data_IF_009534118610
#
_entry.id   IF_009534118610
#
_cell.length_a   1.000
_cell.length_b   1.000
_cell.length_c   1.000
_cell.angle_alpha   90.00
_cell.angle_beta   90.00
_cell.angle_gamma   90.00
#
_symmetry.space_group_name_H-M   'P 1'
#
loop_
_entity.id
_entity.type
_entity.pdbx_description
1 polymer ?
#
# COMPACT_ATOMS: atom_id res chain seq x y z
N UNK A 1 10.38 -3.98 14.68
CA UNK A 1 8.94 -3.66 13.89
C UNK A 1 9.81 -2.24 12.87
N UNK A 2 10.20 -2.31 11.86
CA UNK A 2 10.37 -0.72 11.06
C UNK A 2 9.28 -0.36 10.32
N UNK A 3 9.34 0.62 9.98
CA UNK A 3 8.18 0.96 9.11
C UNK A 3 8.67 2.35 8.39
N UNK A 4 8.48 2.88 7.09
CA UNK A 4 8.77 4.28 6.92
C UNK A 4 8.28 4.52 5.44
N UNK A 5 7.69 5.81 5.31
CA UNK A 5 6.67 6.33 3.76
C UNK A 5 7.91 7.51 3.64
N UNK A 6 7.48 8.03 2.31
CA UNK A 6 8.04 9.43 1.31
C UNK A 6 7.57 10.55 2.04
N UNK A 7 6.06 10.89 3.04
CA UNK A 7 5.52 11.96 3.59
C UNK A 7 5.86 11.76 4.97
N UNK A 8 6.86 12.62 4.96
CA UNK A 8 6.84 13.17 6.93
C UNK A 8 5.75 12.76 7.82
N UNK A 9 4.68 13.51 7.03
CA UNK A 9 3.54 14.03 7.86
C UNK A 9 2.49 12.78 8.13
N UNK A 10 2.57 11.36 7.48
CA UNK A 10 1.67 9.98 7.67
C UNK A 10 2.86 9.50 8.47
N UNK A 11 4.33 9.31 8.40
CA UNK A 11 5.25 8.92 9.60
C UNK A 11 4.72 9.78 11.01
N UNK A 12 4.46 11.06 11.56
CA UNK A 12 4.26 11.48 12.49
C UNK A 12 2.78 10.88 12.82
N UNK A 13 1.83 11.08 11.89
CA UNK A 13 0.79 10.46 12.14
C UNK A 13 0.79 9.05 12.85
N UNK A 14 1.49 8.15 12.26
CA UNK A 14 2.07 6.60 12.80
C UNK A 14 2.12 7.09 14.03
N UNK A 15 3.05 7.47 14.51
CA UNK A 15 3.63 7.68 15.57
C UNK A 15 2.48 8.26 17.14
N UNK A 16 1.69 9.05 16.54
CA UNK A 16 0.48 9.09 17.50
C UNK A 16 -0.74 8.51 17.62
N UNK A 17 -1.11 7.78 16.34
CA UNK A 17 -1.92 6.63 15.82
C UNK A 17 -1.40 4.99 16.94
N UNK A 18 -0.07 4.87 16.93
CA UNK A 18 0.72 3.86 17.64
C UNK A 18 0.89 4.47 19.41
N UNK A 19 1.44 5.39 19.51
CA UNK A 19 0.38 6.31 21.34
C UNK A 19 -1.03 5.79 21.55
N UNK A 20 -2.11 6.21 20.91
CA UNK A 20 -3.37 6.05 21.41
C UNK A 20 -3.63 4.63 20.95
N UNK A 21 -2.87 3.84 20.36
CA UNK A 21 -3.39 2.60 20.26
C UNK A 21 -2.75 1.59 21.44
N UNK A 22 -1.86 2.25 22.26
CA UNK A 22 -1.35 1.87 23.37
C UNK A 22 -0.92 0.65 23.36
N UNK A 23 0.46 0.61 22.10
CA UNK A 23 1.17 -0.47 22.07
C UNK A 23 2.53 -0.68 22.44
N UNK A 24 3.21 -1.05 22.85
CA UNK A 24 4.22 -1.11 23.45
C UNK A 24 5.41 -0.55 22.46
N UNK A 25 6.67 -0.05 22.93
CA UNK A 25 7.39 0.62 22.68
C UNK A 25 7.29 1.02 21.02
N UNK A 26 7.64 2.14 20.56
CA UNK A 26 7.26 2.93 19.52
C UNK A 26 8.88 2.55 18.35
N UNK A 27 7.93 1.81 17.20
CA UNK A 27 8.79 1.16 16.29
C UNK A 27 9.40 2.06 15.24
N UNK A 28 10.65 1.58 15.01
CA UNK A 28 11.54 2.40 14.36
C UNK A 28 11.08 2.81 12.88
N UNK A 29 10.29 4.12 13.01
CA UNK A 29 10.33 4.76 11.94
C UNK A 29 10.97 6.38 11.11
N UNK A 30 11.03 5.97 10.11
CA UNK A 30 11.50 7.04 9.18
C UNK A 30 11.24 7.24 8.27
N UNK A 31 11.02 8.91 7.59
CA UNK A 31 10.72 9.31 6.58
C UNK A 31 11.43 8.39 5.34
N UNK A 32 11.29 7.91 4.08
CA UNK A 32 12.32 7.10 3.53
C UNK A 32 11.87 6.80 2.19
N UNK A 33 12.39 6.93 1.16
CA UNK A 33 11.91 6.23 -0.41
C UNK A 33 12.19 4.71 -0.10
N UNK A 34 10.77 4.08 -0.71
CA UNK A 34 10.74 2.95 -0.68
C UNK A 34 12.12 2.10 -1.85
N UNK A 35 12.82 3.00 -2.31
CA UNK A 35 14.19 2.52 -3.24
C UNK A 35 15.14 2.55 -2.39
N UNK A 36 15.03 3.46 -1.48
CA UNK A 36 16.17 3.65 -0.74
C UNK A 36 16.25 2.48 0.71
N UNK A 37 15.30 2.31 1.21
CA UNK A 37 14.60 1.02 2.27
C UNK A 37 15.59 -0.08 2.47
N UNK A 38 16.18 -0.57 2.97
CA UNK A 38 17.12 -1.41 3.39
C UNK A 38 16.47 -2.43 4.73
N UNK A 39 16.81 -3.54 4.57
CA UNK A 39 16.45 -4.39 5.80
C UNK A 39 16.95 -3.63 6.98
N UNK A 40 16.69 -4.10 8.05
CA UNK A 40 17.12 -4.10 9.46
C UNK A 40 18.54 -4.93 8.91
N UNK A 41 19.55 -4.37 10.43
CA UNK A 41 20.81 -4.62 10.47
C UNK A 41 20.93 -6.12 11.19
N UNK A 42 21.38 -7.47 10.47
CA UNK A 42 21.61 -8.85 11.30
C UNK A 42 20.00 -9.41 10.68
N UNK A 43 19.48 -9.00 10.30
CA UNK A 43 17.52 -9.78 9.80
C UNK A 43 17.80 -10.49 8.76
N UNK A 44 17.94 -12.18 8.44
CA UNK A 44 17.78 -13.10 8.39
C UNK A 44 16.25 -13.69 8.31
N UNK A 45 15.86 -13.92 6.73
CA UNK A 45 14.29 -14.63 6.57
C UNK A 45 12.98 -13.07 7.01
N UNK A 46 13.27 -11.95 7.00
CA UNK A 46 12.30 -11.22 7.38
C UNK A 46 11.12 -11.08 6.25
N UNK A 47 10.03 -10.29 7.29
CA UNK A 47 8.81 -10.13 6.62
C UNK A 47 8.99 -8.69 6.13
N UNK A 48 8.44 -8.29 4.81
CA UNK A 48 7.70 -6.93 4.73
C UNK A 48 6.42 -6.87 4.33
N UNK A 49 5.52 -5.85 4.43
CA UNK A 49 4.55 -5.75 4.44
C UNK A 49 4.32 -4.69 4.02
N UNK A 50 3.58 -4.06 2.48
CA UNK A 50 3.52 -2.92 1.95
C UNK A 50 2.13 -2.66 1.61
N UNK A 51 1.40 -1.71 1.25
CA UNK A 51 0.29 -1.31 0.87
C UNK A 51 0.64 0.17 -0.24
N UNK A 52 1.06 0.06 -1.44
CA UNK A 52 1.64 0.60 -2.65
C UNK A 52 -0.16 1.68 -2.92
N UNK A 53 0.24 2.84 -3.58
CA UNK A 53 -0.67 3.74 -3.93
C UNK A 53 -1.49 2.60 -5.07
N UNK A 54 -2.78 2.96 -4.80
CA UNK A 54 -3.74 2.20 -6.07
C UNK A 54 -4.26 3.38 -6.55
N UNK A 55 -4.08 3.01 -7.90
CA UNK A 55 -4.15 3.99 -9.19
C UNK A 55 -6.52 4.32 -8.80
N UNK A 56 -7.30 3.72 -8.21
CA UNK A 56 -8.12 4.20 -7.95
C UNK A 56 -8.68 5.43 -6.99
N UNK A 57 -7.66 5.22 -6.08
CA UNK A 57 -7.81 6.33 -5.04
C UNK A 57 -7.70 7.34 -5.52
N UNK A 58 -6.80 8.40 -6.66
CA UNK A 58 -6.57 9.61 -7.47
C UNK A 58 -7.87 9.83 -8.02
N UNK A 59 -8.55 8.33 -7.84
CA UNK A 59 -9.92 8.75 -9.21
C UNK A 59 -11.10 8.51 -8.81
N UNK A 60 -11.24 7.92 -7.89
CA UNK A 60 -12.65 8.02 -6.90
C UNK A 60 -13.00 9.14 -5.92
N UNK A 61 -12.68 10.27 -6.52
CA UNK A 61 -13.36 11.54 -5.56
C UNK A 61 -14.73 11.59 -6.98
N UNK A 62 -15.78 11.06 -6.37
CA UNK A 62 -16.81 10.81 -7.10
C UNK A 62 -18.32 9.70 -6.54
N UNK A 63 -18.79 10.50 -4.94
CA UNK A 63 -19.56 9.56 -4.33
C UNK A 63 -20.33 10.31 -3.42
N UNK A 64 -20.76 10.93 -3.56
CA UNK A 64 -21.69 12.11 -3.26
C UNK A 64 -21.45 13.00 -1.45
N UNK A 65 -21.18 14.07 -1.49
CA UNK A 65 -21.32 14.95 -0.50
C UNK A 65 -20.46 16.01 -0.59
N UNK A 66 -20.69 16.96 -1.54
CA UNK A 66 -20.69 18.30 -1.48
C UNK A 66 -19.45 18.64 -2.18
N UNK A 67 -19.47 20.36 -2.78
CA UNK A 67 -18.47 21.03 -3.44
C UNK A 67 -17.18 21.26 -2.54
N UNK A 68 -16.14 20.71 -2.68
CA UNK A 68 -14.96 21.59 -2.37
C UNK A 68 -13.78 21.16 -3.13
N UNK A 69 -13.51 22.32 -3.63
CA UNK A 69 -12.69 22.98 -4.67
C UNK A 69 -11.52 22.48 -4.53
N UNK A 70 -10.63 21.61 -5.50
CA UNK A 70 -9.04 21.53 -6.12
C UNK A 70 -8.50 21.96 -4.58
N UNK A 71 -7.92 20.97 -3.52
CA UNK A 71 -7.01 20.98 -2.53
C UNK A 71 -5.89 19.69 -2.57
N UNK A 72 -4.89 20.27 -3.03
CA UNK A 72 -3.82 19.26 -2.56
C UNK A 72 -3.94 18.47 -1.63
N UNK A 73 -3.95 17.30 -1.19
CA UNK A 73 -3.63 16.49 -0.21
C UNK A 73 -2.86 16.95 1.51
N UNK A 74 -3.92 18.53 1.52
CA UNK A 74 -3.20 19.03 2.62
C UNK A 74 -4.08 17.93 3.96
N UNK A 75 -3.06 17.27 4.62
CA UNK A 75 -3.18 17.20 6.06
C UNK A 75 -3.46 18.45 6.40
N UNK A 76 -4.37 18.83 6.94
CA UNK A 76 -4.54 20.17 7.61
C UNK A 76 -4.53 20.32 9.31
N UNK A 77 -3.94 20.89 9.61
CA UNK A 77 -3.39 21.46 11.03
C UNK A 77 -4.85 21.68 11.58
N UNK A 78 -6.04 21.39 11.62
CA UNK A 78 -7.07 21.54 12.52
C UNK A 78 -7.23 20.56 13.43
N UNK A 79 -6.80 20.88 14.93
CA UNK A 79 -7.34 21.00 16.16
C UNK A 79 -7.90 19.16 16.32
N UNK A 80 -7.30 18.48 17.24
CA UNK A 80 -7.01 17.44 17.87
C UNK A 80 -8.66 17.07 18.70
N UNK A 81 -9.55 16.75 18.04
CA UNK A 81 -10.85 16.44 18.62
C UNK A 81 -11.73 15.71 17.41
N UNK A 82 -12.17 14.69 18.78
CA UNK A 82 -12.91 13.57 18.13
C UNK A 82 -12.59 12.43 17.11
N UNK A 83 -12.19 11.79 17.81
CA UNK A 83 -12.30 9.83 17.57
C UNK A 83 -13.08 9.58 16.17
N UNK A 84 -12.27 10.23 14.65
CA UNK A 84 -12.19 9.25 13.39
C UNK A 84 -12.92 7.65 13.05
N UNK A 85 -12.13 7.45 14.37
CA UNK A 85 -12.16 5.52 14.35
C UNK A 85 -13.36 4.84 14.83
N UNK A 86 -13.55 5.66 16.16
CA UNK A 86 -14.65 4.70 16.73
C UNK A 86 -16.04 4.47 15.70
N UNK A 87 -16.54 4.87 15.35
CA UNK A 87 -17.55 5.10 14.13
C UNK A 87 -17.38 3.22 13.06
N UNK A 88 -16.28 3.50 12.84
CA UNK A 88 -16.08 1.94 12.11
C UNK A 88 -16.22 0.63 12.35
N UNK A 89 -17.01 0.51 13.59
CA UNK A 89 -17.29 -0.92 13.78
C UNK A 89 -18.70 -1.54 13.49
N UNK A 90 -19.46 -0.63 12.70
CA UNK A 90 -21.16 -1.15 12.65
C UNK A 90 -21.32 -0.40 10.97
N UNK A 91 -20.53 -0.67 9.47
CA UNK A 91 -21.82 -0.59 8.69
C UNK A 91 -21.52 -1.94 7.62
N UNK A 92 -22.63 -2.61 7.48
CA UNK A 92 -23.09 -4.10 6.89
C UNK A 92 -22.48 -4.28 5.49
N UNK A 93 -22.38 -5.35 5.05
CA UNK A 93 -22.72 -5.58 3.48
C UNK A 93 -24.16 -4.85 3.15
N UNK A 94 -24.12 -4.53 1.96
CA UNK A 94 -24.86 -3.94 1.12
C UNK A 94 -24.32 -4.01 0.42
N UNK A 95 -24.97 -5.20 -1.05
CA UNK A 95 -24.73 -5.72 -2.09
C UNK A 95 -25.01 -4.36 -3.37
N UNK A 96 -23.59 -3.82 -4.03
CA UNK A 96 -24.12 -3.47 -5.18
C UNK A 96 -24.06 -4.38 -6.17
N UNK A 97 -24.79 -3.89 -7.23
CA UNK A 97 -25.45 -4.99 -7.98
C UNK A 97 -24.60 -4.77 -9.50
N UNK A 98 -25.02 -6.55 -9.91
CA UNK A 98 -23.53 -7.02 -10.21
C UNK A 98 -23.29 -6.21 -11.92
N UNK A 99 -24.46 -5.50 -12.60
CA UNK A 99 -23.82 -4.67 -13.77
C UNK A 99 -22.99 -4.09 -14.03
N UNK A 100 -22.90 -3.08 -12.71
CA UNK A 100 -21.33 -2.42 -13.08
C UNK A 100 -20.34 -2.84 -12.91
N UNK A 101 -19.74 -4.46 -12.45
CA UNK A 101 -18.64 -4.69 -12.09
C UNK A 101 -17.85 -5.16 -14.16
N UNK A 102 -18.52 -5.13 -15.00
CA UNK A 102 -18.26 -5.56 -16.59
C UNK A 102 -17.34 -4.27 -16.70
N UNK A 103 -18.29 -3.39 -16.58
CA UNK A 103 -17.95 -2.44 -17.38
C UNK A 103 -16.70 -1.34 -16.37
N UNK A 104 -16.59 -1.43 -15.12
CA UNK A 104 -15.72 -1.74 -14.40
C UNK A 104 -14.24 -1.93 -14.50
N UNK A 105 -14.10 -3.18 -15.15
CA UNK A 105 -13.41 -3.99 -15.41
C UNK A 105 -12.56 -3.55 -17.29
N UNK A 106 -13.23 -3.38 -18.03
CA UNK A 106 -13.02 -2.79 -18.83
C UNK A 106 -12.46 -1.41 -18.96
N UNK A 107 -12.75 -0.12 -17.83
CA UNK A 107 -12.30 0.80 -17.73
C UNK A 107 -11.02 0.63 -16.68
N UNK A 108 -10.57 -0.47 -16.10
CA UNK A 108 -9.60 -0.20 -15.01
C UNK A 108 -8.29 -0.96 -15.91
N UNK A 109 -8.73 -1.88 -17.04
CA UNK A 109 -7.65 -2.37 -17.88
C UNK A 109 -7.48 -1.28 -19.38
N UNK A 110 -7.96 0.03 -18.89
CA UNK A 110 -7.76 0.57 -20.06
C UNK A 110 -7.24 2.05 -19.79
N UNK A 111 -7.04 2.26 -18.30
CA UNK A 111 -6.22 3.74 -17.60
C UNK A 111 -4.83 2.76 -18.38
N UNK A 112 -4.09 3.42 -19.15
CA UNK A 112 -2.44 3.50 -19.22
C UNK A 112 -1.70 3.66 -17.67
N UNK A 113 -1.53 3.00 -17.06
CA UNK A 113 -0.59 3.26 -16.04
C UNK A 113 0.25 4.22 -15.96
N UNK A 114 0.71 5.59 -14.92
CA UNK A 114 1.69 6.14 -15.66
C UNK A 114 2.85 5.53 -15.73
N UNK A 115 3.66 5.96 -17.24
CA UNK A 115 5.37 5.30 -17.22
C UNK A 115 5.87 5.52 -16.19
N UNK A 116 5.96 6.38 -15.70
CA UNK A 116 6.77 6.66 -14.42
C UNK A 116 6.87 5.94 -13.52
N UNK A 117 5.65 5.33 -12.71
CA UNK A 117 4.84 4.62 -11.67
C UNK A 117 5.40 3.12 -12.39
N UNK A 118 5.62 2.70 -13.60
CA UNK A 118 5.62 1.27 -14.18
C UNK A 118 7.11 1.20 -14.05
N UNK A 119 8.06 2.30 -14.42
CA UNK A 119 9.35 2.18 -14.26
C UNK A 119 9.83 2.09 -12.77
N UNK A 120 8.93 2.92 -11.76
CA UNK A 120 9.70 3.08 -10.26
C UNK A 120 8.96 1.49 -9.77
N UNK A 121 8.07 0.91 -10.40
CA UNK A 121 8.26 -0.55 -10.07
C UNK A 121 8.77 -1.24 -10.44
N UNK A 122 9.65 -1.35 -11.42
CA UNK A 122 10.45 -2.13 -12.19
C UNK A 122 11.83 -1.59 -11.67
N UNK A 123 12.26 -0.57 -10.88
CA UNK A 123 13.35 -0.30 -10.06
C UNK A 123 13.62 -0.97 -8.65
N UNK A 124 12.05 -0.59 -8.58
CA UNK A 124 11.30 -1.86 -6.45
C UNK A 124 11.70 -2.78 -6.67
N UNK A 125 11.27 -3.16 -7.86
CA UNK A 125 11.41 -5.42 -8.11
C UNK A 125 12.95 -5.75 -8.25
N UNK A 126 13.45 -4.73 -8.67
CA UNK A 126 15.14 -4.70 -8.92
C UNK A 126 15.79 -4.77 -7.57
N UNK A 127 15.47 -3.17 -6.82
CA UNK A 127 15.69 -3.20 -5.19
C UNK A 127 15.63 -4.58 -4.42
N UNK A 128 14.41 -4.74 -4.49
CA UNK A 128 13.63 -5.99 -3.85
C UNK A 128 14.89 -7.16 -3.88
N UNK A 129 15.20 -7.55 -5.20
CA UNK A 129 16.04 -8.69 -5.41
C UNK A 129 17.45 -8.74 -4.88
N UNK A 130 18.12 -7.41 -4.74
CA UNK A 130 19.31 -6.69 -4.35
C UNK A 130 19.52 -6.68 -3.06
N UNK A 131 18.65 -6.16 -2.33
CA UNK A 131 18.60 -6.08 -1.06
C UNK A 131 18.33 -6.80 -0.40
N UNK A 132 17.21 -8.08 -0.33
CA UNK A 132 15.83 -7.97 0.41
C UNK A 132 16.42 -9.65 0.33
N UNK A 133 17.29 -10.06 -0.56
CA UNK A 133 17.77 -11.81 -0.46
C UNK A 133 16.81 -12.72 0.80
N UNK A 134 16.26 -13.83 0.96
CA UNK A 134 16.19 -14.06 1.87
C UNK A 134 14.76 -13.63 2.63
N UNK A 135 14.01 -12.95 1.92
CA UNK A 135 12.61 -12.24 2.84
C UNK A 135 11.54 -12.85 2.07
N UNK A 136 10.24 -12.86 3.16
CA UNK A 136 9.05 -12.68 1.99
C UNK A 136 8.52 -11.19 2.21
N UNK A 137 8.20 -10.72 1.20
CA UNK A 137 7.83 -9.84 0.73
C UNK A 137 5.92 -10.01 0.48
N UNK A 138 5.09 -9.07 1.04
CA UNK A 138 3.86 -9.24 0.94
C UNK A 138 3.43 -7.73 0.58
N UNK A 139 2.50 -7.83 -0.67
CA UNK A 139 2.33 -6.45 -1.13
C UNK A 139 0.48 -6.93 -1.52
N UNK A 140 -0.48 -5.95 -0.67
CA UNK A 140 -1.40 -6.08 -0.84
C UNK A 140 -1.91 -4.80 -2.08
N UNK A 141 -2.72 -5.00 -3.17
CA UNK A 141 -3.31 -4.00 -4.08
C UNK A 141 -4.45 -4.79 -4.89
N UNK A 142 -4.75 -3.63 -5.65
CA UNK A 142 -5.97 -4.17 -6.48
C UNK A 142 -5.37 -4.09 -8.04
N UNK A 143 -4.25 -4.17 -8.07
CA UNK A 143 -3.23 -4.23 -9.48
C UNK A 143 -2.76 -5.75 -9.75
N UNK A 144 -3.53 -6.39 -10.28
CA UNK A 144 -2.87 -7.63 -11.00
C UNK A 144 -1.81 -7.94 -11.50
N UNK A 145 -1.37 -6.44 -12.23
CA UNK A 145 -0.43 -6.75 -13.16
C UNK A 145 1.25 -6.85 -12.55
N UNK A 146 0.59 -6.31 -11.17
CA UNK A 146 1.75 -6.09 -10.42
C UNK A 146 3.04 -7.00 -10.35
N UNK A 147 3.02 -8.35 -10.43
CA UNK A 147 3.94 -10.07 -10.87
C UNK A 147 4.71 -9.38 -11.61
N UNK A 148 3.87 -9.04 -12.49
CA UNK A 148 5.05 -8.46 -14.08
C UNK A 148 5.69 -6.97 -14.07
N UNK A 149 5.44 -6.61 -13.48
CA UNK A 149 5.90 -4.81 -13.40
C UNK A 149 7.01 -5.03 -12.32
N UNK A 150 6.52 -6.04 -11.86
CA UNK A 150 8.10 -6.04 -10.56
C UNK A 150 9.38 -6.91 -11.56
N UNK A 151 8.59 -7.40 -12.00
CA UNK A 151 9.34 -8.75 -12.30
C UNK A 151 9.76 -10.19 -11.93
N UNK A 152 8.85 -10.07 -10.97
CA UNK A 152 8.88 -11.41 -9.36
C UNK A 152 7.79 -12.38 -9.94
N UNK A 153 7.93 -13.36 -10.17
CA UNK A 153 6.83 -14.62 -9.67
C UNK A 153 6.69 -14.57 -8.08
N UNK A 154 4.94 -14.31 -8.31
CA UNK A 154 4.54 -14.28 -6.98
C UNK A 154 4.55 -15.88 -6.36
N UNK A 155 4.23 -16.05 -5.28
CA UNK A 155 4.63 -17.36 -4.60
C UNK A 155 3.65 -18.07 -3.91
N UNK A 156 2.57 -16.92 -3.46
CA UNK A 156 0.96 -16.99 -3.15
C UNK A 156 0.51 -15.77 -3.56
N UNK A 157 -1.01 -15.83 -3.93
CA UNK A 157 -1.87 -14.98 -4.44
C UNK A 157 -3.07 -15.24 -3.75
N UNK A 158 -3.30 -14.52 -2.43
CA UNK A 158 -4.81 -14.45 -1.46
C UNK A 158 -5.96 -13.03 -2.00
N UNK A 159 -7.13 -13.78 -2.15
CA UNK A 159 -8.16 -12.83 -2.51
C UNK A 159 -8.69 -11.98 -1.38
N UNK A 160 -8.48 -10.97 -1.18
CA UNK A 160 -8.95 -9.86 0.23
C UNK A 160 -9.93 -8.84 -0.67
N UNK A 161 -10.85 -7.81 0.04
CA UNK A 161 -11.57 -6.68 0.01
C UNK A 161 -10.80 -5.39 0.73
N UNK A 162 -10.55 -4.00 0.08
CA UNK A 162 -9.88 -3.30 0.79
C UNK A 162 -11.53 -2.48 0.97
N UNK A 163 -12.27 -2.64 2.32
CA UNK A 163 -13.53 -1.95 1.82
C UNK A 163 -14.56 -2.87 0.72
N UNK A 164 -15.00 -1.81 -0.42
CA UNK A 164 -15.54 -2.53 -1.45
C UNK A 164 -14.51 -2.62 -2.57
N UNK A 165 -13.22 -2.37 -2.43
CA UNK A 165 -12.59 -2.74 -3.70
C UNK A 165 -12.09 -4.24 -3.69
N UNK A 166 -11.88 -4.99 -5.05
CA UNK A 166 -11.38 -6.22 -4.44
C UNK A 166 -9.91 -5.88 -4.82
N UNK A 167 -9.04 -6.67 -4.17
CA UNK A 167 -7.32 -6.60 -3.96
C UNK A 167 -7.03 -8.17 -4.11
N UNK A 168 -5.49 -8.48 -3.99
CA UNK A 168 -4.81 -9.65 -3.71
C UNK A 168 -3.50 -8.89 -3.26
N UNK A 169 -3.43 -10.51 -1.58
CA UNK A 169 -2.27 -9.96 -1.27
C UNK A 169 -1.29 -11.10 -1.90
N UNK A 170 -0.44 -10.66 -2.85
CA UNK A 170 1.19 -11.19 -2.96
C UNK A 170 1.91 -11.56 -2.38
N UNK A 171 1.81 -12.84 -2.21
CA UNK A 171 3.70 -12.90 -0.84
C UNK A 171 4.86 -13.42 -2.17
N UNK A 172 5.82 -12.45 -2.37
CA UNK A 172 6.98 -12.93 -3.06
C UNK A 172 8.18 -13.48 -2.19
N UNK A 173 8.60 -14.30 -2.74
CA UNK A 173 9.97 -14.75 -2.34
C UNK A 173 11.32 -14.50 -2.43
N UNK A 174 12.25 -13.51 -1.75
CA UNK A 174 13.46 -13.24 -2.21
C UNK A 174 14.27 -13.80 -2.14
N UNK A 175 15.28 -14.55 -3.52
CA UNK A 175 16.34 -15.33 -3.21
C UNK A 175 17.17 -14.83 -3.07
N UNK A 176 18.26 -14.95 -2.02
CA UNK A 176 19.51 -14.85 -1.85
C UNK A 176 20.35 -14.69 -3.26
N UNK A 177 21.18 -13.68 -3.28
CA UNK A 177 22.15 -14.07 -4.87
C UNK A 177 22.76 -15.35 -4.38
N UNK A 178 22.85 -16.22 -5.41
CA UNK A 178 23.86 -16.80 -5.50
C UNK A 178 25.72 -16.06 -5.36
N UNK A 179 26.40 -16.48 -4.30
CA UNK A 179 27.97 -16.15 -4.54
C UNK A 179 27.89 -17.08 -5.62
N UNK A 180 28.72 -16.41 -6.52
CA UNK A 180 29.58 -16.19 -7.81
C UNK A 180 31.12 -17.10 -7.43
#
# INVERSE_FOLDING_TARGET
ISGGDINERLVAMFKGNWQRAQLPDLPVTRQIDALASKPPQNAKDGVMLLNPPYGERLAIKGGRGRDMQSEEDVYDDAEVTEDRFAQNVETGRQSAKRSSRESLKKLQAQEEQDPQFVEFLRQFGQHLKDAFGGWSVFVLTADMALPGQLRIKESKRTPLFNGPLECRLFKFEMHPKRDG
#
